data_IF_842122002914
#
_entry.id   IF_842122002914
#
_cell.length_a   1.000
_cell.length_b   1.000
_cell.length_c   1.000
_cell.angle_alpha   90.00
_cell.angle_beta   90.00
_cell.angle_gamma   90.00
#
_symmetry.space_group_name_H-M   'P 1'
#
loop_
_entity.id
_entity.type
_entity.pdbx_description
1 polymer ?
#
# COMPACT_ATOMS: atom_id res chain seq x y z
N UNK A 1 -7.69 -3.88 -14.89
CA UNK A 1 -7.99 -3.03 -13.78
C UNK A 1 -7.27 -2.00 -14.25
N UNK A 2 -7.74 -0.89 -14.46
CA UNK A 2 -7.20 0.77 -15.72
C UNK A 2 -6.92 1.63 -14.41
N UNK A 3 -6.76 1.62 -13.53
CA UNK A 3 -7.16 2.58 -11.92
C UNK A 3 -6.30 2.50 -11.45
N UNK A 4 -6.35 3.30 -10.01
CA UNK A 4 -5.50 3.43 -8.60
C UNK A 4 -5.69 2.27 -8.37
N UNK A 5 -4.98 2.04 -7.05
CA UNK A 5 -5.07 0.32 -6.37
C UNK A 5 -5.38 0.71 -4.81
N UNK A 6 -6.04 0.96 -4.60
CA UNK A 6 -5.99 1.28 -2.70
C UNK A 6 -5.26 -0.70 -1.77
N UNK A 7 -4.75 0.08 -1.55
CA UNK A 7 -3.78 -1.14 -0.43
C UNK A 7 -3.95 -0.90 0.81
N UNK A 8 -4.45 -1.66 1.08
CA UNK A 8 -5.65 -1.57 2.97
C UNK A 8 -4.57 -2.39 3.42
N UNK A 9 -4.57 -2.27 4.75
CA UNK A 9 -4.18 -2.76 6.14
C UNK A 9 -4.75 -2.39 6.70
N UNK A 10 -4.52 -3.48 8.32
CA UNK A 10 -5.39 -3.05 9.46
C UNK A 10 -4.47 -1.59 10.79
N UNK A 11 -3.24 -2.68 10.60
CA UNK A 11 -2.66 -1.72 11.67
C UNK A 11 -0.85 -1.54 10.99
N UNK A 12 -0.65 -0.55 10.67
CA UNK A 12 0.94 0.00 10.46
C UNK A 12 1.72 0.34 11.48
N UNK A 13 3.11 0.05 11.47
CA UNK A 13 4.04 -0.29 12.65
C UNK A 13 4.93 0.66 11.81
N UNK A 14 6.23 -0.58 11.14
CA UNK A 14 6.88 0.87 10.78
C UNK A 14 6.88 1.05 9.60
N UNK A 15 5.67 0.94 8.90
CA UNK A 15 5.47 0.82 7.26
C UNK A 15 5.85 0.39 6.25
N UNK A 16 6.88 -0.30 6.75
CA UNK A 16 7.60 -1.57 5.40
C UNK A 16 6.55 -2.50 4.88
N UNK A 17 5.85 -2.98 5.54
CA UNK A 17 5.04 -3.78 4.69
C UNK A 17 4.15 -2.93 3.15
N UNK A 18 3.50 -1.91 3.78
CA UNK A 18 2.73 -0.70 3.02
C UNK A 18 4.51 -0.16 2.21
N UNK A 19 5.51 0.17 1.89
CA UNK A 19 5.97 0.58 1.08
C UNK A 19 6.69 -0.83 0.25
N UNK A 20 6.91 -1.90 0.29
CA UNK A 20 7.49 -3.11 -0.07
C UNK A 20 6.18 -3.51 -1.09
N UNK A 21 4.82 -3.73 -0.31
CA UNK A 21 3.95 -3.87 -1.20
C UNK A 21 3.75 -3.02 -2.07
N UNK A 22 3.74 -1.80 -2.28
CA UNK A 22 3.35 -0.28 -3.37
C UNK A 22 4.46 -1.09 -4.16
N UNK A 23 5.62 -1.24 -3.85
CA UNK A 23 7.12 -1.30 -4.89
C UNK A 23 6.53 -2.61 -5.43
N UNK A 24 5.91 -3.36 -4.99
CA UNK A 24 5.74 -4.68 -5.74
C UNK A 24 4.12 -4.21 -6.80
N UNK A 25 3.33 -3.93 -6.57
CA UNK A 25 2.01 -3.38 -7.34
C UNK A 25 2.79 -2.72 -8.21
N UNK A 26 3.37 -1.43 -7.94
CA UNK A 26 3.91 -0.34 -9.15
C UNK A 26 4.95 -1.44 -10.17
N UNK A 27 5.66 -2.34 -9.71
CA UNK A 27 6.02 -3.36 -10.52
C UNK A 27 5.27 -4.30 -11.28
N UNK A 28 4.10 -4.42 -11.14
CA UNK A 28 3.41 -4.83 -11.61
C UNK A 28 1.82 -4.43 -12.86
N UNK A 29 2.34 -2.97 -12.59
CA UNK A 29 1.88 -2.55 -13.64
C UNK A 29 0.45 -1.28 -12.73
N UNK A 30 0.44 -1.33 -11.76
CA UNK A 30 -0.24 -0.63 -11.02
C UNK A 30 -0.26 0.87 -11.70
N UNK A 31 -0.73 1.40 -12.01
CA UNK A 31 -1.12 2.86 -12.61
C UNK A 31 -0.73 4.17 -11.22
N UNK A 32 -1.39 3.77 -9.98
CA UNK A 32 -1.22 4.32 -8.91
C UNK A 32 -0.95 3.92 -7.57
N UNK A 33 -0.89 3.61 -6.31
CA UNK A 33 -0.73 3.17 -5.30
C UNK A 33 -1.42 4.03 -4.35
N UNK A 34 -2.76 3.87 -3.27
CA UNK A 34 -2.78 4.31 -2.20
C UNK A 34 -3.06 3.79 -1.41
N UNK A 35 -2.05 4.01 0.07
CA UNK A 35 -1.88 3.28 1.35
C UNK A 35 -2.41 3.79 2.39
N UNK A 36 -3.72 2.80 2.75
CA UNK A 36 -4.44 3.01 4.24
C UNK A 36 -4.15 2.01 4.85
N UNK A 37 -4.38 2.44 6.00
CA UNK A 37 -4.14 1.92 7.29
C UNK A 37 -5.31 2.25 8.84
N UNK A 38 -6.35 1.71 9.21
CA UNK A 38 -6.93 1.52 10.16
C UNK A 38 -6.35 2.33 11.24
N UNK A 39 -5.07 2.29 11.48
CA UNK A 39 -4.16 2.42 12.50
C UNK A 39 -3.03 2.30 12.82
N UNK A 40 -2.52 3.16 13.69
CA UNK A 40 -0.40 3.20 13.11
C UNK A 40 0.05 3.40 14.34
N UNK A 41 1.23 2.83 15.18
CA UNK A 41 2.05 1.92 16.45
C UNK A 41 2.07 3.68 17.42
N UNK A 42 2.60 4.65 16.01
CA UNK A 42 3.05 6.13 16.55
C UNK A 42 2.01 7.33 16.75
#
# INVERSE_FOLDING_TARGET
VDGPVLLVDDLVDTGWTMTMATRLLRRAGAPAVLPFALAATT
#
